data_IF_327728823150
#
_entry.id   IF_327728823150
#
_cell.length_a   1.000
_cell.length_b   1.000
_cell.length_c   1.000
_cell.angle_alpha   90.00
_cell.angle_beta   90.00
_cell.angle_gamma   90.00
#
_symmetry.space_group_name_H-M   'P 1'
#
loop_
_entity.id
_entity.type
_entity.pdbx_description
1 polymer ?
#
# COMPACT_ATOMS: atom_id res chain seq x y z
N UNK A 1 -63.16 -42.67 -19.77
CA UNK A 1 -63.56 -42.80 -18.49
C UNK A 1 -61.76 -42.58 -17.62
N UNK A 2 -61.58 -41.40 -17.24
CA UNK A 2 -60.52 -40.93 -16.86
C UNK A 2 -59.06 -41.67 -17.51
N UNK A 3 -57.76 -40.72 -17.22
CA UNK A 3 -57.28 -39.89 -16.34
C UNK A 3 -55.63 -39.70 -17.45
N UNK A 4 -55.29 -38.37 -17.24
CA UNK A 4 -54.07 -37.61 -17.38
C UNK A 4 -52.61 -37.66 -17.78
N UNK A 5 -52.39 -36.85 -18.64
CA UNK A 5 -50.81 -36.40 -18.58
C UNK A 5 -49.75 -36.94 -19.12
N UNK A 6 -49.71 -36.56 -20.63
CA UNK A 6 -48.38 -36.44 -21.32
C UNK A 6 -47.47 -35.96 -20.61
N UNK A 7 -46.52 -36.15 -20.72
CA UNK A 7 -44.88 -35.43 -21.25
C UNK A 7 -44.90 -34.93 -22.00
N UNK A 8 -44.38 -33.46 -22.39
CA UNK A 8 -44.15 -32.68 -23.22
C UNK A 8 -44.05 -30.98 -22.75
N UNK A 9 -42.65 -30.92 -24.11
CA UNK A 9 -42.34 -29.08 -23.77
C UNK A 9 -41.61 -28.30 -22.21
N UNK A 10 -40.07 -28.00 -22.31
CA UNK A 10 -39.47 -27.04 -23.07
C UNK A 10 -38.12 -26.99 -23.09
N UNK A 11 -37.56 -27.27 -23.74
CA UNK A 11 -35.88 -26.83 -24.16
C UNK A 11 -36.21 -25.57 -25.31
N UNK A 12 -36.19 -24.54 -24.53
CA UNK A 12 -36.09 -23.34 -25.45
C UNK A 12 -35.97 -22.04 -23.81
N UNK A 13 -34.83 -21.73 -24.16
CA UNK A 13 -34.30 -20.72 -23.42
C UNK A 13 -32.85 -20.33 -22.93
N UNK A 14 -31.71 -20.98 -24.06
CA UNK A 14 -30.30 -20.91 -24.00
C UNK A 14 -29.62 -19.67 -24.72
N UNK A 15 -30.35 -18.75 -25.56
CA UNK A 15 -29.65 -18.51 -26.61
C UNK A 15 -30.32 -16.74 -26.59
N UNK A 16 -29.78 -15.98 -25.44
CA UNK A 16 -30.35 -14.48 -25.48
C UNK A 16 -28.39 -14.08 -24.88
N UNK A 17 -28.31 -15.07 -24.23
CA UNK A 17 -27.15 -14.36 -23.67
C UNK A 17 -25.49 -15.08 -24.09
N UNK A 18 -25.27 -15.60 -25.39
CA UNK A 18 -24.56 -15.38 -26.66
C UNK A 18 -23.69 -14.07 -26.81
N UNK A 19 -24.75 -13.39 -27.16
CA UNK A 19 -24.30 -12.70 -28.19
C UNK A 19 -23.76 -11.40 -27.66
N UNK A 20 -23.83 -10.99 -26.38
CA UNK A 20 -22.97 -10.18 -25.67
C UNK A 20 -21.79 -10.62 -24.98
N UNK A 21 -21.74 -11.81 -24.71
CA UNK A 21 -20.59 -12.40 -24.22
C UNK A 21 -19.57 -12.44 -25.49
N UNK A 22 -19.99 -12.92 -26.84
CA UNK A 22 -19.02 -12.80 -27.42
C UNK A 22 -18.82 -11.47 -28.24
N UNK A 23 -19.45 -10.47 -28.45
CA UNK A 23 -19.09 -9.42 -28.52
C UNK A 23 -17.71 -8.09 -27.61
N UNK A 24 -17.68 -8.82 -26.32
CA UNK A 24 -16.85 -8.21 -25.59
C UNK A 24 -15.08 -9.21 -25.73
N UNK A 25 -15.83 -9.97 -26.30
CA UNK A 25 -13.88 -10.85 -26.75
C UNK A 25 -13.13 -10.25 -28.07
N UNK A 26 -13.99 -9.89 -28.80
CA UNK A 26 -13.42 -9.18 -29.87
C UNK A 26 -12.93 -7.59 -29.55
N UNK A 27 -12.52 -7.13 -28.22
CA UNK A 27 -12.23 -5.65 -27.98
C UNK A 27 -11.23 -5.36 -27.10
N UNK A 28 -10.91 -6.60 -26.85
CA UNK A 28 -9.39 -6.91 -25.92
C UNK A 28 -8.51 -7.21 -26.48
N UNK A 29 -8.95 -8.72 -26.82
CA UNK A 29 -7.66 -9.00 -27.90
C UNK A 29 -6.75 -8.29 -28.51
N UNK A 30 -6.89 -7.08 -29.61
CA UNK A 30 -6.01 -6.49 -29.38
C UNK A 30 -5.20 -5.33 -28.77
N UNK A 31 -5.61 -5.35 -27.50
CA UNK A 31 -5.57 -3.87 -26.77
C UNK A 31 -4.79 -4.73 -25.54
N UNK A 32 -5.52 -6.14 -24.53
CA UNK A 32 -4.83 -6.89 -23.77
C UNK A 32 -3.16 -7.31 -24.24
N UNK A 33 -3.22 -7.62 -25.29
CA UNK A 33 -2.12 -8.06 -25.78
C UNK A 33 -0.81 -7.42 -25.98
N UNK A 34 -0.99 -5.48 -25.61
CA UNK A 34 -0.32 -4.63 -25.18
C UNK A 34 0.87 -5.08 -24.06
N UNK A 35 1.86 -5.02 -24.02
CA UNK A 35 2.48 -5.34 -23.45
C UNK A 35 2.31 -4.14 -21.48
N UNK A 36 2.45 -3.09 -22.39
CA UNK A 36 2.20 -1.96 -21.02
C UNK A 36 0.78 -1.79 -20.35
N UNK A 37 -0.09 -2.60 -21.09
CA UNK A 37 -1.74 -2.54 -20.53
C UNK A 37 -1.80 -3.76 -19.93
N UNK A 38 -1.04 -5.07 -20.04
CA UNK A 38 -0.89 -6.07 -19.41
C UNK A 38 0.00 -5.69 -17.95
N UNK A 39 0.87 -5.15 -17.85
CA UNK A 39 1.88 -4.75 -16.99
C UNK A 39 1.04 -3.63 -16.29
N UNK A 40 0.43 -2.60 -16.20
CA UNK A 40 -0.48 -1.89 -16.26
C UNK A 40 -1.76 -2.57 -14.94
N UNK A 41 -2.26 -3.62 -15.25
CA UNK A 41 -3.27 -4.49 -14.65
C UNK A 41 -2.68 -5.43 -14.08
N UNK A 42 -1.10 -5.75 -14.16
CA UNK A 42 -0.36 -6.91 -13.33
C UNK A 42 -0.12 -6.00 -11.69
N UNK A 43 0.21 -4.26 -12.39
CA UNK A 43 0.54 -3.60 -10.78
C UNK A 43 -0.26 -2.91 -10.20
N UNK A 44 -0.94 -2.88 -10.54
CA UNK A 44 -3.13 -2.45 -10.18
C UNK A 44 -3.58 -3.38 -9.54
N UNK A 45 -3.76 -4.58 -9.76
CA UNK A 45 -4.63 -5.78 -9.63
C UNK A 45 -3.97 -6.62 -9.37
N UNK A 46 -3.40 -7.48 -9.61
CA UNK A 46 -2.68 -9.03 -9.28
C UNK A 46 -1.73 -8.36 -8.36
N UNK A 47 -0.99 -7.79 -8.57
CA UNK A 47 0.27 -7.85 -7.21
C UNK A 47 -0.37 -7.71 -5.67
N UNK A 48 -1.63 -7.02 -5.72
CA UNK A 48 -2.12 -6.62 -4.78
C UNK A 48 -3.03 -7.87 -4.29
N UNK A 49 -3.45 -8.17 -5.16
CA UNK A 49 -4.46 -9.60 -4.84
C UNK A 49 -3.75 -10.42 -4.61
N UNK A 50 -2.33 -10.85 -4.98
CA UNK A 50 -1.88 -12.07 -4.81
C UNK A 50 -1.05 -11.87 -3.21
N UNK A 51 -0.57 -10.86 -3.03
CA UNK A 51 -0.31 -10.03 -1.50
C UNK A 51 -0.89 -9.97 -0.56
N UNK A 52 -1.97 -9.31 -0.82
CA UNK A 52 -2.93 -9.04 0.28
C UNK A 52 -4.30 -9.36 0.52
N UNK A 53 -4.74 -10.04 -0.82
CA UNK A 53 -5.49 -10.90 -0.90
C UNK A 53 -7.51 -9.84 -1.54
N UNK A 54 -7.19 -8.55 -1.76
CA UNK A 54 -7.97 -7.77 -2.09
C UNK A 54 -7.54 -6.70 -3.01
N UNK A 55 -8.18 -5.88 -3.57
CA UNK A 55 -8.40 -4.50 -4.51
C UNK A 55 -9.04 -3.56 -4.50
N UNK A 56 -9.42 -1.96 -4.61
CA UNK A 56 -10.50 -1.47 -4.86
C UNK A 56 -9.90 -0.87 -6.30
N UNK A 57 -11.34 -1.26 -6.74
CA UNK A 57 -11.45 -0.84 -8.44
C UNK A 57 -12.69 0.38 -8.16
N UNK A 58 -13.36 0.82 -7.36
CA UNK A 58 -14.26 1.95 -7.23
C UNK A 58 -13.95 3.13 -7.90
N UNK A 59 -12.40 3.34 -7.66
CA UNK A 59 -12.55 4.68 -8.54
C UNK A 59 -12.96 4.41 -9.90
N UNK A 60 -12.55 3.88 -10.39
CA UNK A 60 -12.42 3.53 -12.15
C UNK A 60 -13.55 2.95 -12.34
N UNK A 61 -14.53 1.84 -11.61
CA UNK A 61 -15.51 1.72 -12.20
C UNK A 61 -16.64 2.76 -11.78
N UNK A 62 -16.56 3.99 -10.85
CA UNK A 62 -17.67 4.87 -10.91
C UNK A 62 -17.14 6.07 -11.49
N UNK A 63 -15.92 5.70 -12.14
CA UNK A 63 -15.28 6.80 -13.02
C UNK A 63 -14.71 8.29 -12.21
N UNK A 64 -14.59 7.94 -11.03
CA UNK A 64 -14.21 9.14 -9.93
C UNK A 64 -13.03 10.24 -10.30
N UNK A 65 -12.58 9.63 -10.57
CA UNK A 65 -11.25 10.21 -11.55
C UNK A 65 -11.51 11.15 -12.21
N UNK A 66 -10.37 12.39 -11.67
CA UNK A 66 -10.89 13.38 -12.73
C UNK A 66 -9.60 13.54 -13.92
N UNK A 67 -9.86 13.56 -14.91
CA UNK A 67 -9.08 13.93 -16.07
C UNK A 67 -8.23 14.74 -15.86
N UNK A 68 -8.38 15.59 -15.53
CA UNK A 68 -7.39 17.04 -15.51
C UNK A 68 -6.67 16.35 -14.89
N UNK A 69 -6.79 16.46 -12.99
CA UNK A 69 -5.50 15.57 -12.31
C UNK A 69 -4.74 14.94 -12.53
N UNK A 70 -5.14 13.50 -13.30
CA UNK A 70 -4.23 12.67 -13.90
C UNK A 70 -3.23 13.28 -14.97
N UNK A 71 -4.16 13.89 -15.94
CA UNK A 71 -2.74 14.72 -16.85
C UNK A 71 -2.02 15.45 -16.17
N UNK A 72 -2.43 16.49 -14.83
CA UNK A 72 -1.15 17.60 -14.56
C UNK A 72 -0.02 16.22 -13.90
N UNK A 73 -0.38 15.70 -13.57
CA UNK A 73 0.24 14.10 -12.43
C UNK A 73 1.31 13.74 -13.05
N UNK A 74 1.25 13.69 -14.43
CA UNK A 74 1.65 12.85 -15.44
C UNK A 74 2.27 13.54 -16.42
N UNK A 75 2.47 14.63 -16.13
CA UNK A 75 2.86 15.99 -16.94
C UNK A 75 3.80 16.32 -16.09
N UNK A 76 3.87 16.83 -14.67
CA UNK A 76 4.56 16.74 -13.78
C UNK A 76 5.56 15.90 -13.51
N UNK A 77 5.46 13.95 -13.89
CA UNK A 77 6.28 13.17 -13.98
C UNK A 77 6.95 13.33 -15.31
N UNK A 78 6.89 13.86 -15.84
CA UNK A 78 7.29 13.86 -17.45
C UNK A 78 6.88 12.40 -18.23
N UNK A 79 6.18 12.05 -18.08
CA UNK A 79 5.57 10.57 -18.13
C UNK A 79 4.78 10.96 -19.98
N UNK A 80 5.32 9.49 -20.92
CA UNK A 80 5.39 9.58 -21.76
C UNK A 80 3.60 9.38 -22.13
N UNK A 81 2.54 8.80 -21.08
CA UNK A 81 1.60 8.25 -20.91
C UNK A 81 0.42 9.60 -21.23
N UNK A 82 0.99 11.07 -20.88
CA UNK A 82 0.30 12.10 -21.02
C UNK A 82 -0.29 12.25 -22.33
N UNK A 83 0.20 11.95 -22.92
CA UNK A 83 -0.72 11.77 -24.63
C UNK A 83 -1.70 11.49 -24.67
N UNK A 84 -2.02 10.18 -23.54
CA UNK A 84 -3.50 10.09 -23.92
C UNK A 84 -5.17 10.47 -22.90
N UNK A 85 -4.44 11.39 -22.37
CA UNK A 85 -5.53 12.21 -21.72
C UNK A 85 -5.37 13.31 -22.52
N UNK A 86 -4.81 13.75 -23.72
CA UNK A 86 -5.28 14.60 -24.71
C UNK A 86 -6.36 14.57 -25.56
N UNK A 87 -6.99 15.42 -25.76
CA UNK A 87 -8.15 15.27 -26.65
C UNK A 87 -9.77 14.40 -25.68
N UNK A 88 -10.57 13.51 -26.62
CA UNK A 88 -11.97 12.92 -25.74
C UNK A 88 -10.94 11.65 -25.91
N UNK A 89 -11.59 11.01 -24.95
CA UNK A 89 -11.04 9.47 -24.76
C UNK A 89 -12.53 8.86 -26.11
N UNK A 90 -11.60 7.43 -26.60
CA UNK A 90 -12.18 6.63 -27.48
C UNK A 90 -13.28 6.13 -26.89
N UNK A 91 -14.22 5.75 -28.03
CA UNK A 91 -15.04 4.50 -27.47
C UNK A 91 -14.36 3.30 -27.92
N UNK A 92 -14.97 2.28 -27.28
CA UNK A 92 -14.79 0.63 -27.26
C UNK A 92 -14.20 0.69 -28.95
N UNK A 93 -14.82 0.59 -30.05
CA UNK A 93 -14.48 0.02 -31.34
C UNK A 93 -13.40 0.66 -31.78
N UNK A 94 -12.29 2.34 -30.85
CA UNK A 94 -11.94 2.83 -31.73
C UNK A 94 -10.32 3.13 -30.69
N UNK A 95 -10.70 2.11 -29.37
CA UNK A 95 -9.44 2.02 -28.19
C UNK A 95 -8.05 1.55 -28.66
N UNK A 96 -8.18 0.64 -29.31
CA UNK A 96 -6.74 0.04 -30.13
C UNK A 96 -5.97 1.02 -31.26
N UNK A 97 -7.02 1.52 -31.85
CA UNK A 97 -6.47 2.62 -32.97
C UNK A 97 -5.80 3.63 -32.51
N UNK A 98 -6.30 4.30 -31.50
CA UNK A 98 -6.23 5.40 -30.94
C UNK A 98 -4.94 5.22 -30.17
N UNK A 99 -4.87 4.26 -29.38
CA UNK A 99 -3.36 3.47 -28.72
C UNK A 99 -2.39 3.91 -29.53
N UNK A 100 -2.15 2.86 -30.79
CA UNK A 100 -1.38 2.55 -31.69
C UNK A 100 -1.12 4.33 -32.45
N UNK A 101 -1.49 5.07 -32.57
CA UNK A 101 -1.64 6.83 -33.17
C UNK A 101 -1.10 7.55 -32.39
N UNK A 102 -1.13 7.73 -30.91
CA UNK A 102 -0.87 8.39 -29.96
C UNK A 102 0.82 8.04 -29.29
N UNK A 103 0.92 6.66 -29.32
CA UNK A 103 1.92 5.45 -28.87
C UNK A 103 3.20 5.56 -29.94
N UNK A 104 2.04 5.55 -30.87
CA UNK A 104 3.33 5.43 -32.45
C UNK A 104 3.37 3.60 -32.60
N UNK A 105 3.19 3.14 -33.99
CA UNK A 105 3.81 2.02 -34.56
C UNK A 105 5.30 1.48 -34.17
N UNK A 106 6.02 2.69 -33.82
CA UNK A 106 7.26 2.71 -33.40
C UNK A 106 7.94 2.83 -31.92
N UNK A 107 7.81 1.32 -31.32
CA UNK A 107 8.51 0.33 -30.42
C UNK A 107 8.81 -1.19 -30.04
N UNK A 108 8.73 -1.67 -31.62
CA UNK A 108 9.33 -3.01 -31.81
C UNK A 108 10.15 -3.55 -32.50
N UNK A 109 11.18 -2.69 -32.71
CA UNK A 109 12.20 -2.91 -33.12
C UNK A 109 13.38 -1.37 -33.12
N UNK A 110 14.20 -1.67 -32.21
CA UNK A 110 15.20 -1.13 -31.70
C UNK A 110 16.02 -1.82 -30.96
N UNK A 111 17.06 -2.54 -31.37
CA UNK A 111 18.40 -3.02 -31.03
C UNK A 111 19.42 -2.41 -29.83
N UNK A 112 18.99 -1.03 -29.05
CA UNK A 112 20.03 -0.82 -28.51
C UNK A 112 19.32 -0.57 -27.16
N UNK A 113 19.81 -1.25 -25.62
CA UNK A 113 19.15 -1.38 -24.57
C UNK A 113 18.07 -1.45 -23.93
N UNK A 114 17.56 -2.98 -24.11
CA UNK A 114 16.68 -3.52 -23.81
C UNK A 114 16.70 -3.37 -21.96
N UNK A 115 16.55 -1.94 -21.36
CA UNK A 115 15.94 -1.33 -20.13
C UNK A 115 14.12 -1.50 -20.02
N UNK A 116 13.62 -2.86 -19.56
CA UNK A 116 12.80 -3.29 -19.48
C UNK A 116 12.12 -1.39 -18.79
N UNK A 117 11.27 -0.88 -19.19
CA UNK A 117 10.62 0.52 -18.59
C UNK A 117 9.93 -0.43 -17.86
N UNK A 118 10.11 -0.35 -16.42
CA UNK A 118 8.95 -1.03 -15.56
C UNK A 118 8.11 0.47 -15.24
N UNK A 119 6.80 -0.21 -15.50
CA UNK A 119 5.32 0.81 -15.60
C UNK A 119 5.90 1.53 -13.61
N UNK A 120 5.62 3.10 -13.83
CA UNK A 120 5.66 3.31 -12.16
C UNK A 120 3.79 3.34 -11.74
N UNK A 121 3.57 3.05 -10.80
CA UNK A 121 2.06 2.36 -10.04
C UNK A 121 1.21 4.00 -10.58
N UNK A 122 1.41 4.79 -10.51
CA UNK A 122 1.00 6.61 -11.78
C UNK A 122 0.55 6.19 -12.92
N UNK A 123 1.45 5.59 -13.52
CA UNK A 123 1.67 4.95 -15.25
C UNK A 123 0.13 3.97 -15.17
N UNK A 124 0.77 3.11 -14.52
CA UNK A 124 -0.52 2.16 -14.44
C UNK A 124 -1.09 2.57 -14.02
N UNK A 125 -1.87 2.80 -13.19
CA UNK A 125 -3.06 3.61 -12.55
C UNK A 125 -4.06 4.68 -13.88
N UNK A 126 -2.61 5.43 -14.34
CA UNK A 126 -3.79 6.19 -15.76
C UNK A 126 -4.07 5.13 -16.22
N UNK A 127 -3.42 4.40 -17.16
CA UNK A 127 -3.62 3.31 -18.39
C UNK A 127 -4.44 2.66 -18.09
N UNK A 128 -5.09 2.09 -16.62
CA UNK A 128 -6.14 1.52 -15.96
C UNK A 128 -7.48 2.23 -16.12
N UNK A 129 -7.05 3.51 -15.88
CA UNK A 129 -8.11 4.49 -15.79
C UNK A 129 -8.56 5.10 -17.54
N UNK A 130 -7.28 5.25 -18.52
CA UNK A 130 -7.51 5.26 -19.76
C UNK A 130 -8.55 4.18 -20.41
N UNK A 131 -8.00 3.02 -20.15
CA UNK A 131 -9.21 1.58 -20.66
C UNK A 131 -10.35 1.49 -19.96
N UNK A 132 -10.82 1.69 -18.80
CA UNK A 132 -12.56 1.80 -18.06
C UNK A 132 -12.89 3.10 -18.80
N UNK A 133 -12.16 3.67 -19.18
CA UNK A 133 -13.01 5.26 -19.58
C UNK A 133 -13.43 5.11 -21.08
N UNK A 134 -13.13 4.14 -21.46
CA UNK A 134 -13.55 3.48 -23.08
C UNK A 134 -15.15 2.61 -22.83
N UNK A 135 -15.23 2.34 -21.85
CA UNK A 135 -16.50 1.58 -21.50
C UNK A 135 -17.56 2.65 -21.05
N UNK A 136 -18.95 1.95 -21.22
CA UNK A 136 -19.72 3.32 -21.23
C UNK A 136 -20.49 3.61 -20.25
N UNK A 137 -20.80 2.37 -19.03
CA UNK A 137 -21.14 2.99 -18.13
C UNK A 137 -20.61 2.01 -17.04
N UNK A 138 -21.09 2.43 -15.52
CA UNK A 138 -20.83 1.20 -14.38
C UNK A 138 -20.66 -0.04 -14.54
N UNK A 139 -22.07 -0.28 -14.88
CA UNK A 139 -22.50 -1.62 -15.07
C UNK A 139 -21.55 -2.69 -15.98
N UNK A 140 -21.19 -2.09 -17.58
CA UNK A 140 -20.22 -2.52 -18.74
C UNK A 140 -18.76 -2.61 -17.80
N UNK A 141 -18.59 -1.83 -16.74
CA UNK A 141 -16.89 -1.74 -16.24
C UNK A 141 -16.97 -3.09 -15.46
N UNK A 142 -18.52 -2.74 -14.49
CA UNK A 142 -18.14 -4.06 -13.33
C UNK A 142 -18.15 -5.58 -14.26
N UNK A 143 -18.80 -5.53 -15.05
CA UNK A 143 -18.77 -7.38 -15.78
C UNK A 143 -17.64 -7.19 -16.33
N UNK A 144 -16.83 -6.43 -17.06
CA UNK A 144 -15.18 -6.14 -17.24
C UNK A 144 -14.92 -6.53 -16.07
N UNK A 145 -14.77 -6.03 -15.16
CA UNK A 145 -13.72 -6.22 -14.40
C UNK A 145 -13.89 -8.06 -14.09
N UNK A 146 -15.00 -8.42 -13.32
CA UNK A 146 -15.24 -9.87 -13.49
C UNK A 146 -14.70 -10.66 -14.37
N UNK A 147 -14.76 -10.55 -15.63
CA UNK A 147 -14.36 -11.49 -16.81
C UNK A 147 -12.93 -11.31 -17.23
N UNK A 148 -12.04 -10.20 -16.65
CA UNK A 148 -10.70 -9.77 -16.19
C UNK A 148 -10.26 -10.82 -15.20
N UNK A 149 -10.95 -10.67 -14.24
CA UNK A 149 -10.75 -11.96 -13.36
C UNK A 149 -10.46 -13.24 -13.38
N UNK A 150 -12.00 -13.54 -14.51
CA UNK A 150 -12.23 -14.81 -14.58
C UNK A 150 -11.32 -15.45 -16.01
N UNK A 151 -10.31 -14.89 -16.83
CA UNK A 151 -9.35 -15.28 -17.57
C UNK A 151 -7.98 -14.90 -16.93
N UNK A 152 -7.96 -14.63 -15.82
CA UNK A 152 -6.27 -14.94 -15.42
C UNK A 152 -6.13 -15.92 -15.04
N UNK A 153 -4.90 -16.36 -15.42
CA UNK A 153 -4.63 -18.13 -15.09
C UNK A 153 -3.94 -18.35 -13.42
N UNK A 154 -3.79 -16.82 -12.86
CA UNK A 154 -2.91 -17.22 -11.82
C UNK A 154 -3.77 -17.16 -10.83
N UNK A 155 -5.20 -16.78 -11.15
CA UNK A 155 -5.94 -16.88 -10.21
C UNK A 155 -7.06 -17.99 -10.46
N UNK A 156 -7.29 -19.17 -11.30
CA UNK A 156 -7.65 -20.30 -11.06
C UNK A 156 -7.91 -20.62 -9.99
N UNK A 157 -7.05 -21.02 -9.31
CA UNK A 157 -6.95 -22.07 -7.87
C UNK A 157 -7.77 -20.90 -7.06
N UNK A 158 -8.19 -19.45 -6.79
CA UNK A 158 -8.60 -19.17 -6.03
C UNK A 158 -10.30 -18.39 -6.39
N UNK A 159 -10.52 -18.93 -7.45
CA UNK A 159 -11.45 -17.88 -8.54
C UNK A 159 -12.84 -18.20 -8.04
N UNK A 160 -13.39 -19.34 -7.10
CA UNK A 160 -14.43 -20.00 -6.39
C UNK A 160 -14.62 -19.04 -5.16
N UNK A 161 -13.99 -18.45 -4.65
CA UNK A 161 -13.40 -17.71 -3.21
C UNK A 161 -13.51 -15.85 -3.74
N UNK A 162 -13.62 -15.50 -5.06
CA UNK A 162 -13.19 -13.90 -5.31
C UNK A 162 -15.06 -13.56 -5.31
N UNK A 163 -14.70 -12.84 -4.37
CA UNK A 163 -15.96 -11.87 -4.44
C UNK A 163 -15.98 -10.28 -4.56
N UNK A 164 -16.94 -9.72 -5.14
CA UNK A 164 -17.01 -8.36 -5.29
C UNK A 164 -18.18 -7.94 -4.81
N UNK A 165 -17.55 -6.49 -3.87
CA UNK A 165 -18.67 -5.92 -3.13
C UNK A 165 -18.41 -3.96 -3.19
N UNK A 166 -19.36 -3.37 -3.85
CA UNK A 166 -18.59 -2.11 -3.96
C UNK A 166 -17.68 -1.25 -4.68
N UNK A 167 -17.06 -2.57 -5.53
CA UNK A 167 -16.26 -1.73 -6.45
C UNK A 167 -14.75 -2.86 -5.87
N UNK A 168 -14.95 -3.27 -4.86
CA UNK A 168 -13.72 -3.96 -4.25
C UNK A 168 -13.89 -5.35 -4.67
N UNK A 169 -12.59 -5.67 -4.99
CA UNK A 169 -12.45 -7.25 -5.64
C UNK A 169 -12.15 -7.65 -4.59
N UNK A 170 -11.69 -9.12 -3.72
CA UNK A 170 -11.16 -9.90 -2.85
C UNK A 170 -11.36 -11.37 -2.57
N UNK A 171 -10.79 -12.13 -2.16
CA UNK A 171 -10.53 -13.68 -1.53
C UNK A 171 -11.34 -14.06 -0.43
N UNK A 172 -12.38 -14.31 -0.26
CA UNK A 172 -12.90 -14.57 0.68
C UNK A 172 -12.94 -15.43 1.76
N UNK A 173 -12.34 -16.27 1.42
CA UNK A 173 -11.19 -17.42 1.87
C UNK A 173 -10.76 -16.55 2.97
N UNK A 174 -9.38 -15.83 2.05
CA UNK A 174 -8.63 -15.03 3.23
C UNK A 174 -8.79 -14.00 3.85
N UNK A 175 -9.56 -13.46 3.38
CA UNK A 175 -9.80 -11.75 3.63
C UNK A 175 -11.74 -11.30 3.57
N UNK A 176 -12.07 -10.80 4.78
CA UNK A 176 -13.29 -10.63 5.65
C UNK A 176 -13.16 -8.93 5.21
N UNK A 177 -14.17 -8.03 4.93
CA UNK A 177 -14.52 -6.49 4.54
C UNK A 177 -15.72 -6.48 5.18
N UNK A 178 -15.13 -5.45 5.82
CA UNK A 178 -16.38 -4.54 6.68
C UNK A 178 -16.27 -2.70 5.69
N UNK A 179 -17.45 -2.33 5.48
CA UNK A 179 -17.90 -0.83 5.02
C UNK A 179 -18.05 -0.07 6.07
N UNK A 180 -17.46 0.73 6.73
CA UNK A 180 -17.93 1.38 8.06
C UNK A 180 -18.15 3.47 7.24
N UNK A 181 -18.82 3.91 7.84
CA UNK A 181 -19.46 5.42 7.33
C UNK A 181 -19.27 6.15 8.21
N UNK A 182 -19.01 6.02 9.65
CA UNK A 182 -19.58 6.93 11.01
C UNK A 182 -18.79 6.63 12.19
N UNK A 183 -18.06 7.35 12.94
CA UNK A 183 -17.40 7.30 13.86
C UNK A 183 -17.86 6.28 15.34
N UNK A 184 -18.89 6.53 14.74
CA UNK A 184 -19.93 5.24 16.02
C UNK A 184 -19.65 3.93 15.78
N UNK A 185 -20.02 4.03 14.37
CA UNK A 185 -19.70 2.32 13.93
C UNK A 185 -18.31 1.76 13.57
N UNK A 186 -17.01 2.68 13.67
CA UNK A 186 -15.82 2.53 13.88
C UNK A 186 -15.47 2.01 15.17
N UNK A 187 -15.71 3.00 15.89
CA UNK A 187 -15.53 2.57 17.83
C UNK A 187 -16.28 1.33 18.23
N UNK A 188 -17.65 1.33 17.50
CA UNK A 188 -18.13 -0.17 18.29
C UNK A 188 -17.68 -1.31 17.56
N UNK A 189 -16.67 -1.09 16.69
CA UNK A 189 -16.16 -2.35 15.63
C UNK A 189 -14.92 -2.18 16.37
N UNK A 190 -14.12 -1.40 16.48
CA UNK A 190 -13.10 -1.41 17.43
C UNK A 190 -12.72 -2.33 18.86
N UNK A 191 -14.08 -1.90 19.42
CA UNK A 191 -14.37 -2.04 20.54
C UNK A 191 -14.80 -3.92 21.28
N UNK A 192 -15.76 -4.19 19.51
CA UNK A 192 -15.44 -5.42 20.15
C UNK A 192 -14.50 -6.80 19.62
N UNK A 193 -13.49 -6.50 18.84
CA UNK A 193 -12.10 -6.86 18.61
C UNK A 193 -11.35 -6.50 19.84
N UNK A 194 -10.87 -5.49 20.54
CA UNK A 194 -10.49 -5.17 21.69
C UNK A 194 -10.79 -5.93 22.84
N UNK A 195 -11.82 -6.93 23.43
CA UNK A 195 -12.22 -7.31 24.12
C UNK A 195 -11.58 -9.17 23.83
N UNK A 196 -11.24 -9.59 22.08
CA UNK A 196 -10.43 -10.61 22.02
C UNK A 196 -8.84 -10.52 21.93
N UNK A 197 -8.66 -9.30 21.30
CA UNK A 197 -7.40 -9.23 20.47
C UNK A 197 -6.62 -8.61 21.73
N UNK A 198 -5.03 -8.97 21.90
CA UNK A 198 -4.14 -8.60 22.67
C UNK A 198 -3.92 -6.61 22.32
N UNK A 199 -2.77 -6.04 22.43
CA UNK A 199 -2.32 -5.06 22.46
C UNK A 199 -2.54 -4.85 20.84
N UNK A 200 -3.47 -3.78 20.43
CA UNK A 200 -3.94 -3.09 18.86
C UNK A 200 -3.09 -1.93 18.74
N UNK A 201 -2.92 -1.53 17.74
CA UNK A 201 -2.49 -0.81 16.48
C UNK A 201 -3.38 -0.14 15.17
N UNK A 202 -3.24 0.88 14.88
CA UNK A 202 -3.93 0.94 13.79
C UNK A 202 -3.03 2.02 12.38
N UNK A 203 -3.60 1.47 11.50
CA UNK A 203 -2.76 2.59 10.62
C UNK A 203 -3.92 3.11 9.64
N UNK A 204 -4.29 4.56 8.91
CA UNK A 204 -4.99 5.17 8.29
C UNK A 204 -4.03 4.84 6.95
N UNK A 205 -4.73 4.53 5.99
CA UNK A 205 -4.39 4.36 4.57
C UNK A 205 -5.57 5.35 3.83
N UNK A 206 -5.25 6.49 3.05
CA UNK A 206 -6.08 6.90 2.44
C UNK A 206 -6.41 6.47 1.31
N UNK A 207 -5.93 5.26 0.69
CA UNK A 207 -6.35 4.69 -0.63
C UNK A 207 -6.12 2.89 0.12
N UNK A 208 -7.16 2.20 0.11
CA UNK A 208 -6.96 0.57 0.29
C UNK A 208 -5.89 0.03 -0.72
N UNK A 209 -5.62 0.73 -1.79
CA UNK A 209 -4.43 -0.16 -2.75
C UNK A 209 -2.90 0.16 -2.25
N UNK A 210 -3.16 0.99 -1.22
CA UNK A 210 -1.54 1.27 -0.70
C UNK A 210 -0.79 0.16 0.27
N UNK A 211 0.15 -0.40 -0.06
CA UNK A 211 0.85 -1.57 0.24
C UNK A 211 1.77 -0.89 1.95
N UNK A 212 1.45 -1.40 2.63
CA UNK A 212 1.66 -1.34 4.26
C UNK A 212 4.12 -1.84 4.12
N UNK A 213 4.00 -0.63 3.79
CA UNK A 213 5.77 -0.76 2.99
C UNK A 213 6.32 1.02 3.52
N UNK A 214 7.31 1.03 4.52
CA UNK A 214 8.11 2.26 4.50
C UNK A 214 8.21 2.79 3.68
N UNK A 215 8.72 4.28 3.38
CA UNK A 215 8.60 5.01 2.27
C UNK A 215 10.25 4.81 1.70
N UNK A 216 11.23 4.48 2.46
CA UNK A 216 12.68 4.43 1.98
C UNK A 216 12.58 2.87 0.89
N UNK A 217 11.86 1.81 1.32
CA UNK A 217 11.15 0.66 0.78
C UNK A 217 10.81 0.78 -0.63
N UNK A 218 9.55 1.77 -0.87
CA UNK A 218 8.92 2.08 -1.88
C UNK A 218 9.42 2.43 -3.32
N UNK A 219 10.77 2.68 -3.51
CA UNK A 219 11.43 2.92 -4.78
C UNK A 219 12.90 1.78 -4.42
N UNK A 220 13.09 0.86 -5.69
CA UNK A 220 14.85 0.32 -5.19
C UNK A 220 15.88 1.12 -5.57
N UNK A 221 16.05 2.34 -6.01
CA UNK A 221 16.80 3.61 -5.86
C UNK A 221 16.71 4.04 -4.66
N UNK A 222 15.39 4.61 -3.96
CA UNK A 222 15.58 5.09 -2.41
C UNK A 222 16.42 3.82 -1.31
N UNK A 223 16.58 2.84 -1.75
CA UNK A 223 16.55 1.78 -0.76
C UNK A 223 18.17 1.90 -1.28
N UNK A 224 18.62 1.04 -2.38
CA UNK A 224 20.02 1.35 -2.73
C UNK A 224 20.78 2.46 -2.10
N UNK A 225 19.97 3.90 -1.96
CA UNK A 225 20.67 4.85 -1.76
C UNK A 225 21.01 5.00 -0.29
N UNK A 226 19.97 4.81 0.88
CA UNK A 226 19.58 4.53 2.40
C UNK A 226 20.52 5.15 3.09
N UNK A 227 21.58 4.62 2.97
CA UNK A 227 22.83 4.96 3.50
C UNK A 227 23.52 6.53 3.35
N UNK A 228 24.10 6.65 2.00
CA UNK A 228 24.22 7.84 1.34
C UNK A 228 23.20 9.28 1.89
N UNK A 229 21.64 9.02 1.92
CA UNK A 229 20.73 9.70 2.03
C UNK A 229 20.77 10.42 3.82
N UNK A 230 21.55 9.09 4.64
CA UNK A 230 21.39 9.05 6.14
C UNK A 230 22.71 10.04 6.33
N UNK A 231 23.37 9.72 5.75
CA UNK A 231 24.61 10.22 6.37
C UNK A 231 24.52 11.96 5.89
N UNK A 232 24.18 11.96 4.73
CA UNK A 232 23.91 13.64 4.08
C UNK A 232 23.32 14.52 4.86
N UNK A 233 22.12 13.89 5.38
CA UNK A 233 21.35 14.81 6.04
C UNK A 233 22.12 15.09 7.36
N UNK A 234 22.95 13.85 8.18
CA UNK A 234 23.58 14.64 9.14
C UNK A 234 24.52 15.35 9.22
N UNK A 235 25.26 15.74 8.09
CA UNK A 235 26.45 16.24 7.56
C UNK A 235 25.84 17.47 7.18
N UNK A 236 25.12 17.81 6.50
CA UNK A 236 24.20 19.23 6.03
C UNK A 236 23.23 19.92 6.95
N UNK A 237 22.90 19.10 8.01
CA UNK A 237 22.03 19.59 9.03
C UNK A 237 22.37 18.49 10.79
N UNK A 238 23.80 19.13 10.68
CA UNK A 238 24.65 19.04 12.41
C UNK A 238 23.55 19.11 13.61
N UNK A 239 23.48 20.18 13.75
CA UNK A 239 23.00 21.09 14.88
C UNK A 239 21.58 20.35 15.24
N UNK A 240 20.76 19.82 14.42
CA UNK A 240 19.66 19.44 14.44
C UNK A 240 19.50 18.12 14.94
N UNK A 241 20.84 17.15 14.84
CA UNK A 241 20.92 15.64 15.56
C UNK A 241 21.55 15.87 16.83
N UNK A 242 22.17 17.44 17.15
CA UNK A 242 22.84 17.39 18.37
C UNK A 242 22.27 16.47 19.57
N UNK A 243 20.84 16.56 19.78
CA UNK A 243 20.47 15.72 21.06
C UNK A 243 20.10 14.47 20.77
N UNK A 244 20.07 13.79 19.04
CA UNK A 244 20.05 12.08 19.25
C UNK A 244 21.26 11.44 19.11
N UNK A 245 20.85 10.67 20.32
CA UNK A 245 21.63 9.62 20.89
C UNK A 245 21.75 8.34 20.40
N UNK A 246 20.66 8.06 19.61
CA UNK A 246 20.66 6.87 19.34
C UNK A 246 20.43 6.67 17.73
N UNK A 247 20.35 5.54 16.93
CA UNK A 247 20.35 5.62 15.60
C UNK A 247 18.78 5.75 15.30
N UNK A 248 17.95 5.21 16.23
CA UNK A 248 16.43 5.14 16.28
C UNK A 248 16.00 6.74 16.48
N UNK A 249 16.49 7.83 17.42
CA UNK A 249 16.31 9.11 17.40
C UNK A 249 16.20 9.60 16.16
N UNK A 250 17.84 9.40 15.51
CA UNK A 250 18.12 10.24 14.37
C UNK A 250 17.12 9.92 13.25
N UNK A 251 16.71 8.34 13.16
CA UNK A 251 15.70 8.19 12.01
C UNK A 251 14.30 8.62 11.98
N UNK A 252 13.87 8.44 13.54
CA UNK A 252 12.43 9.64 13.74
C UNK A 252 12.17 10.66 13.52
N UNK A 253 13.59 11.36 13.84
CA UNK A 253 13.81 12.76 13.61
C UNK A 253 13.85 12.90 12.01
N UNK A 254 14.25 11.89 11.08
CA UNK A 254 14.86 12.29 9.70
C UNK A 254 13.18 11.94 9.03
N UNK A 255 12.56 11.57 10.13
CA UNK A 255 10.98 10.94 9.33
C UNK A 255 10.06 12.44 9.68
N UNK A 256 10.29 12.81 10.59
CA UNK A 256 9.34 13.96 11.12
C UNK A 256 9.55 14.80 9.87
N UNK A 257 10.92 15.26 9.12
CA UNK A 257 11.23 16.34 8.14
C UNK A 257 11.03 15.42 6.69
N UNK A 258 10.13 14.44 6.65
CA UNK A 258 10.21 13.85 5.28
C UNK A 258 11.31 12.81 4.75
N UNK A 259 12.63 12.95 5.13
CA UNK A 259 13.47 12.13 4.76
C UNK A 259 13.00 10.43 4.95
N UNK A 260 12.95 9.99 3.33
CA UNK A 260 12.47 8.22 3.52
C UNK A 260 13.08 7.20 4.67
N UNK A 261 12.34 6.20 5.44
CA UNK A 261 13.11 5.79 6.19
C UNK A 261 12.73 4.40 6.08
N UNK A 262 13.55 3.59 6.91
CA UNK A 262 12.69 2.15 7.49
C UNK A 262 11.61 2.10 8.21
N UNK A 263 11.27 3.30 8.83
CA UNK A 263 10.00 3.36 9.73
C UNK A 263 8.42 3.47 9.28
N UNK A 264 8.16 2.84 9.53
CA UNK A 264 6.81 3.17 9.41
C UNK A 264 5.13 3.58 10.54
N UNK A 265 4.93 4.65 10.57
CA UNK A 265 4.10 5.16 11.29
C UNK A 265 3.03 4.12 11.66
N UNK A 266 2.61 4.29 12.88
CA UNK A 266 1.19 3.46 13.33
C UNK A 266 0.70 4.17 14.84
N UNK A 267 -0.47 3.95 14.93
CA UNK A 267 -1.05 4.80 16.04
C UNK A 267 -1.82 3.93 17.11
N UNK A 268 -1.88 4.08 18.51
CA UNK A 268 -2.39 3.66 19.19
C UNK A 268 -3.87 3.61 19.52
N UNK A 269 -4.34 4.94 19.01
CA UNK A 269 -5.47 5.70 18.83
C UNK A 269 -6.36 5.49 17.27
N UNK A 270 -7.01 4.50 17.35
CA UNK A 270 -8.19 4.48 15.88
C UNK A 270 -8.62 5.57 15.66
N UNK A 271 -8.84 6.48 16.17
CA UNK A 271 -9.44 7.56 15.52
C UNK A 271 -8.63 8.79 14.60
N UNK A 272 -7.35 8.62 15.57
CA UNK A 272 -6.33 9.44 14.57
C UNK A 272 -5.84 8.53 13.25
N UNK A 273 -5.95 7.14 13.24
CA UNK A 273 -5.83 6.50 12.12
C UNK A 273 -6.82 6.65 11.20
N UNK A 274 -8.23 6.91 11.63
CA UNK A 274 -9.47 7.21 11.03
C UNK A 274 -9.35 8.83 9.85
N UNK A 275 -8.73 9.42 10.85
CA UNK A 275 -8.39 10.97 10.13
C UNK A 275 -7.36 10.44 9.23
N UNK A 276 -6.45 10.39 9.49
CA UNK A 276 -5.50 9.80 8.13
C UNK A 276 -5.79 8.40 7.12
N UNK A 277 -7.13 7.88 7.28
CA UNK A 277 -7.16 7.55 6.49
C UNK A 277 -8.65 8.24 5.57
N UNK A 278 -9.03 9.52 5.83
CA UNK A 278 -9.76 10.14 5.48
C UNK A 278 -9.14 11.42 4.89
N UNK A 279 -8.49 11.81 5.42
CA UNK A 279 -8.04 13.08 5.42
C UNK A 279 -7.71 13.56 3.75
N UNK A 280 -6.88 12.84 2.64
CA UNK A 280 -6.51 12.27 1.11
C UNK A 280 -7.37 11.60 0.39
N UNK A 281 -7.20 11.85 -0.52
CA UNK A 281 -7.81 11.13 -2.03
C UNK A 281 -9.55 10.74 -1.97
N UNK A 282 -10.40 12.02 -1.85
CA UNK A 282 -11.39 11.83 -1.65
C UNK A 282 -12.43 11.10 -2.37
N UNK A 283 -11.86 10.43 -3.46
CA UNK A 283 -12.65 9.96 -4.67
C UNK A 283 -12.68 8.30 -4.21
N UNK A 284 -11.31 7.87 -3.41
CA UNK A 284 -11.01 6.52 -3.14
C UNK A 284 -12.06 6.11 -1.73
N UNK A 285 -12.03 4.79 -1.43
CA UNK A 285 -12.31 4.42 0.05
C UNK A 285 -11.34 4.92 0.62
N UNK A 286 -11.00 4.84 1.94
CA UNK A 286 -9.82 4.94 3.03
C UNK A 286 -10.22 3.22 3.91
N UNK A 287 -8.85 3.21 4.30
CA UNK A 287 -8.84 2.00 4.68
C UNK A 287 -8.58 2.04 6.33
N UNK A 288 -8.66 1.25 7.63
CA UNK A 288 -8.41 1.64 8.54
C UNK A 288 -7.78 0.15 9.01
N UNK A 289 -6.37 0.32 8.86
CA UNK A 289 -5.89 -1.26 9.07
C UNK A 289 -5.14 -1.78 10.43
N UNK A 290 -5.56 -2.78 11.05
CA UNK A 290 -5.58 -3.18 12.06
C UNK A 290 -4.25 -3.99 12.24
N UNK A 291 -3.53 -3.39 13.28
CA UNK A 291 -2.68 -4.20 13.80
C UNK A 291 -2.37 -5.07 14.89
N UNK A 292 -2.09 -6.18 14.72
CA UNK A 292 -1.90 -7.17 16.33
C UNK A 292 -1.30 -7.82 16.41
N UNK A 293 0.49 -7.43 16.26
CA UNK A 293 1.56 -8.09 16.80
C UNK A 293 1.40 -9.39 18.00
N UNK A 294 2.70 -10.10 18.68
CA UNK A 294 2.58 -10.42 19.32
C UNK A 294 3.28 -9.89 19.88
N UNK A 295 3.37 -10.38 21.79
CA UNK A 295 3.87 -9.22 22.78
C UNK A 295 5.46 -9.39 22.40
N UNK A 296 6.31 -10.75 22.18
CA UNK A 296 7.50 -10.28 21.87
C UNK A 296 8.34 -9.64 20.54
N UNK A 297 7.26 -9.32 19.61
CA UNK A 297 7.44 -8.15 18.65
C UNK A 297 7.15 -6.67 19.01
N UNK A 298 6.77 -6.26 20.27
CA UNK A 298 6.68 -5.56 20.54
C UNK A 298 7.77 -5.00 21.71
N UNK A 299 8.57 -3.83 21.33
CA UNK A 299 10.00 -3.67 21.80
C UNK A 299 9.73 -2.37 22.24
N UNK A 300 10.58 -1.84 23.14
CA UNK A 300 10.93 -0.68 23.74
C UNK A 300 11.90 0.18 22.79
N UNK A 301 12.23 1.50 23.13
CA UNK A 301 13.22 2.16 22.24
C UNK A 301 14.81 1.72 22.28
N UNK A 302 15.01 1.16 23.62
CA UNK A 302 16.39 1.08 24.32
C UNK A 302 16.25 -0.24 24.09
N UNK A 303 15.45 -0.92 23.32
CA UNK A 303 15.76 -3.09 23.43
C UNK A 303 17.17 -2.69 22.42
N UNK A 304 17.70 -3.90 22.79
CA UNK A 304 18.93 -3.81 21.68
C UNK A 304 18.74 -4.71 20.32
N UNK A 305 17.06 -5.26 20.00
CA UNK A 305 17.23 -5.46 19.03
C UNK A 305 16.84 -4.54 17.90
N UNK A 306 16.13 -3.71 18.35
CA UNK A 306 15.96 -1.95 18.30
C UNK A 306 17.00 -1.16 17.81
N UNK A 307 18.22 -0.87 18.47
CA UNK A 307 19.48 -0.56 18.12
C UNK A 307 20.23 -1.17 16.85
N UNK A 308 19.94 -2.27 17.27
CA UNK A 308 20.25 -3.15 15.93
C UNK A 308 20.24 -2.73 14.64
N UNK A 309 18.65 -2.84 14.41
CA UNK A 309 17.73 -2.76 13.13
C UNK A 309 18.17 -1.04 12.78
N UNK A 310 17.97 -0.10 13.93
CA UNK A 310 18.66 1.28 13.66
C UNK A 310 19.71 1.76 12.99
N UNK A 311 20.52 0.92 13.36
CA UNK A 311 21.84 0.90 12.80
C UNK A 311 22.20 0.53 11.24
N UNK A 312 21.22 -0.22 10.85
CA UNK A 312 21.28 -0.70 9.58
C UNK A 312 21.77 0.00 8.50
N UNK A 313 20.70 1.46 8.61
CA UNK A 313 21.31 2.58 7.55
C UNK A 313 22.43 2.74 7.61
N UNK A 314 23.27 2.91 8.55
CA UNK A 314 24.49 3.65 8.34
C UNK A 314 25.48 2.84 7.11
N UNK A 315 24.86 1.44 7.01
CA UNK A 315 25.49 0.25 6.01
C UNK A 315 25.33 0.76 4.27
N UNK A 316 26.24 0.61 3.75
CA UNK A 316 26.54 0.75 2.29
C UNK A 316 25.19 -0.20 1.76
N UNK A 317 24.12 -0.15 0.79
CA UNK A 317 23.44 -1.49 0.31
C UNK A 317 23.54 -2.73 0.42
N UNK A 318 24.89 -2.91 -0.63
CA UNK A 318 25.65 -4.09 -0.66
C UNK A 318 26.10 -4.68 0.85
N UNK A 319 26.37 -4.04 1.97
CA UNK A 319 26.69 -4.63 3.18
C UNK A 319 25.36 -4.89 3.52
N UNK A 320 24.32 -3.61 3.48
CA UNK A 320 23.01 -4.79 4.25
C UNK A 320 22.21 -5.99 3.32
N UNK A 321 22.69 -6.02 2.15
CA UNK A 321 22.31 -7.18 1.31
C UNK A 321 23.16 -8.37 1.77
N UNK A 322 24.40 -8.41 2.29
CA UNK A 322 25.23 -9.44 2.52
C UNK A 322 24.53 -9.69 4.19
N UNK A 323 24.57 -8.68 4.90
CA UNK A 323 23.86 -9.32 6.31
C UNK A 323 22.04 -9.73 6.26
N UNK A 324 21.85 -9.46 5.26
CA UNK A 324 20.38 -10.28 5.00
C UNK A 324 20.43 -11.37 4.74
N UNK A 325 21.82 -12.01 3.63
CA UNK A 325 21.57 -13.13 2.70
C UNK A 325 22.20 -13.95 3.79
N UNK A 326 23.55 -13.84 4.92
CA UNK A 326 23.65 -14.43 5.88
C UNK A 326 22.89 -14.01 6.98
N UNK A 327 21.64 -13.86 7.29
CA UNK A 327 20.93 -13.97 8.28
C UNK A 327 19.73 -14.85 7.90
N UNK A 328 19.64 -14.74 6.61
CA UNK A 328 18.48 -15.81 6.03
C UNK A 328 19.16 -17.35 5.61
N UNK A 329 20.49 -17.62 5.70
CA UNK A 329 20.91 -18.90 5.21
C UNK A 329 20.88 -19.91 6.15
N UNK A 330 20.23 -20.93 6.15
CA UNK A 330 20.49 -21.87 7.58
C UNK A 330 21.62 -22.71 7.57
N UNK A 331 22.28 -22.70 6.88
CA UNK A 331 23.90 -22.96 6.26
C UNK A 331 24.87 -22.76 7.68
N UNK A 332 24.66 -21.26 7.94
CA UNK A 332 25.67 -20.28 8.25
C UNK A 332 25.16 -20.40 9.93
N UNK A 333 26.19 -20.45 10.89
CA UNK A 333 25.67 -21.16 12.45
C UNK A 333 25.33 -19.58 13.11
N UNK A 334 24.99 -19.70 14.08
CA UNK A 334 25.00 -18.37 14.45
C UNK A 334 26.05 -17.77 15.08
N UNK A 335 27.05 -18.39 15.39
CA UNK A 335 28.58 -17.67 15.70
C UNK A 335 29.65 -17.75 14.67
N UNK A 336 29.20 -18.23 13.69
CA UNK A 336 30.15 -17.82 12.46
C UNK A 336 29.18 -16.57 12.06
N UNK A 337 27.95 -16.25 12.03
CA UNK A 337 27.10 -15.19 11.80
C UNK A 337 27.55 -13.39 12.40
N UNK A 338 27.82 -13.56 13.86
CA UNK A 338 28.24 -12.96 14.46
C UNK A 338 29.71 -12.81 14.31
N UNK A 339 31.00 -13.60 13.97
CA UNK A 339 31.59 -12.95 13.20
C UNK A 339 31.77 -12.58 12.08
N UNK A 340 31.30 -12.96 11.00
CA UNK A 340 30.85 -11.75 9.56
C UNK A 340 30.08 -10.56 9.89
N UNK A 341 29.41 -10.46 10.87
CA UNK A 341 28.54 -8.84 11.28
C UNK A 341 29.09 -7.82 11.94
N UNK A 342 31.06 -8.67 12.53
CA UNK A 342 31.55 -8.05 13.32
C UNK A 342 31.78 -6.10 13.09
N UNK A 343 31.27 -5.38 12.38
CA UNK A 343 31.18 -4.37 11.99
C UNK A 343 30.11 -3.87 11.95
N UNK A 344 28.21 -4.24 12.38
CA UNK A 344 27.91 -3.71 12.24
C UNK A 344 27.61 -4.03 14.35
N UNK A 345 28.20 -5.28 14.70
CA UNK A 345 28.34 -5.13 16.03
C UNK A 345 29.01 -4.30 16.98
N UNK A 346 30.23 -3.55 15.97
CA UNK A 346 31.00 -2.18 16.46
C UNK A 346 29.93 -0.58 16.27
N UNK A 347 29.52 -0.82 15.55
CA UNK A 347 28.42 0.56 15.15
C UNK A 347 27.59 0.10 16.39
N UNK A 348 26.59 -1.22 16.51
CA UNK A 348 25.97 -1.10 17.86
C UNK A 348 26.43 -0.89 19.00
N UNK A 349 28.07 -1.11 19.55
CA UNK A 349 28.31 -0.80 20.37
C UNK A 349 29.05 0.47 20.42
N UNK A 350 28.90 1.50 19.58
CA UNK A 350 28.90 2.73 19.43
C UNK A 350 28.07 3.70 20.29
N UNK A 351 26.63 2.90 20.24
CA UNK A 351 25.46 3.91 21.07
C UNK A 351 25.55 2.79 22.41
N UNK A 352 25.61 1.59 22.69
CA UNK A 352 25.76 1.30 23.57
C UNK A 352 26.83 0.21 24.03
N UNK A 353 27.70 0.85 24.61
CA UNK A 353 29.18 0.17 25.09
C UNK A 353 29.07 -1.14 25.86
N UNK A 354 28.12 -1.28 26.61
CA UNK A 354 27.88 -2.42 27.07
C UNK A 354 26.95 -3.65 26.53
N UNK A 355 26.78 -3.62 25.37
CA UNK A 355 25.96 -4.47 24.05
C UNK A 355 27.23 -6.28 24.48
N UNK A 356 26.45 -7.00 24.63
CA UNK A 356 26.65 -8.60 24.14
C UNK A 356 26.62 -8.35 22.93
N UNK A 357 27.83 -9.35 22.32
CA UNK A 357 28.28 -9.62 20.99
C UNK A 357 27.84 -10.47 20.74
N UNK A 358 26.46 -10.55 20.35
CA UNK A 358 25.35 -11.51 20.55
C UNK A 358 24.09 -10.96 19.63
N UNK A 359 24.34 -10.72 18.32
CA UNK A 359 23.36 -10.93 17.56
C UNK A 359 22.52 -12.04 17.22
N UNK A 360 20.96 -12.00 17.64
CA UNK A 360 20.19 -12.74 16.68
C UNK A 360 20.15 -12.58 15.01
N UNK A 361 20.23 -13.70 14.76
CA UNK A 361 19.81 -13.54 12.62
C UNK A 361 18.53 -13.02 12.41
N UNK A 362 17.68 -13.92 13.39
CA UNK A 362 16.59 -13.90 12.85
C UNK A 362 15.48 -12.27 13.16
N UNK A 363 16.50 -11.58 14.14
CA UNK A 363 16.18 -10.32 14.29
C UNK A 363 16.13 -9.49 13.13
N UNK A 364 18.05 -9.39 12.52
CA UNK A 364 18.11 -8.62 11.52
C UNK A 364 16.55 -8.86 10.08
N UNK A 365 16.28 -9.86 10.03
CA UNK A 365 15.72 -10.11 8.60
C UNK A 365 13.52 -10.08 9.43
N UNK A 366 13.27 -9.60 10.37
CA UNK A 366 11.86 -9.43 11.35
C UNK A 366 11.74 -7.99 11.22
N UNK A 367 10.45 -7.62 11.35
CA UNK A 367 10.50 -6.51 11.31
C UNK A 367 9.41 -6.22 13.08
N UNK A 368 9.44 -5.26 13.58
CA UNK A 368 9.45 -5.17 14.71
C UNK A 368 8.77 -4.16 14.79
N UNK A 369 7.59 -4.10 16.23
CA UNK A 369 7.05 -2.34 16.54
C UNK A 369 7.72 -2.17 17.82
N UNK A 370 7.94 -0.65 17.84
CA UNK A 370 8.54 0.32 18.39
C UNK A 370 8.11 0.97 19.23
N UNK A 371 7.51 1.23 20.50
CA UNK A 371 6.86 2.23 21.08
C UNK A 371 7.79 3.65 20.96
N UNK A 372 7.33 4.70 20.30
CA UNK A 372 7.82 6.07 20.53
C UNK A 372 8.29 6.55 21.61
N UNK A 373 9.16 7.37 21.63
CA UNK A 373 9.81 8.08 23.02
C UNK A 373 8.77 8.97 22.55
N UNK A 374 8.65 10.11 23.85
CA UNK A 374 7.62 11.31 24.05
C UNK A 374 8.17 12.34 23.65
N UNK A 375 8.73 12.51 23.07
CA UNK A 375 9.94 13.49 22.86
C UNK A 375 10.20 14.81 21.72
N UNK A 376 8.77 14.35 21.20
CA UNK A 376 7.96 15.31 20.02
C UNK A 376 6.74 15.49 20.13
N UNK A 377 6.06 16.48 20.20
CA UNK A 377 4.75 17.03 20.34
C UNK A 377 3.94 16.24 19.01
N UNK A 378 4.29 16.40 17.79
CA UNK A 378 3.79 15.14 17.04
C UNK A 378 3.00 13.75 17.58
N UNK A 379 4.46 13.59 18.01
CA UNK A 379 4.23 11.93 18.54
C UNK A 379 3.05 11.50 19.52
N UNK A 380 3.09 12.84 20.15
CA UNK A 380 2.74 12.53 21.50
C UNK A 380 0.93 12.61 21.03
N UNK A 381 0.54 14.01 20.42
CA UNK A 381 -0.78 14.11 19.59
C UNK A 381 -1.21 12.67 19.24
N UNK A 382 -0.28 11.95 18.22
CA UNK A 382 -1.03 11.02 17.56
C UNK A 382 -0.75 10.10 17.80
N UNK A 383 -0.40 9.40 19.50
CA UNK A 383 -0.33 8.46 20.51
C UNK A 383 0.75 7.56 19.53
N UNK A 384 1.86 8.06 18.70
CA UNK A 384 2.70 7.60 17.68
C UNK A 384 3.72 6.52 18.06
N UNK A 385 3.32 5.31 17.30
CA UNK A 385 4.23 3.70 17.31
C UNK A 385 5.27 3.94 15.85
N UNK A 386 6.21 3.00 15.71
CA UNK A 386 6.72 2.75 14.40
C UNK A 386 6.67 1.45 14.14
N UNK A 387 6.71 0.81 13.36
CA UNK A 387 6.65 -0.45 12.52
C UNK A 387 8.50 -0.45 12.29
N UNK A 388 9.68 -0.82 13.04
CA UNK A 388 10.29 -0.52 12.17
C UNK A 388 11.33 -1.96 11.21
N UNK A 389 11.68 -1.76 10.26
CA UNK A 389 11.62 -2.94 9.03
C UNK A 389 13.46 -3.26 9.16
N UNK A 390 13.45 -4.85 9.60
CA UNK A 390 14.80 -5.27 9.03
C UNK A 390 14.93 -5.35 7.31
N UNK A 391 15.87 -6.37 7.47
CA UNK A 391 16.61 -6.70 6.00
C UNK A 391 15.66 -7.85 4.99
N UNK A 392 14.19 -7.87 5.28
CA UNK A 392 13.62 -8.59 4.44
C UNK A 392 13.42 -8.92 3.40
N UNK A 393 13.75 -10.51 2.69
CA UNK A 393 13.83 -10.53 1.07
C UNK A 393 12.80 -10.28 0.50
N UNK A 394 11.97 -9.81 0.64
CA UNK A 394 10.60 -9.27 0.05
C UNK A 394 9.07 -10.45 0.56
N UNK A 395 9.67 -11.56 1.35
CA UNK A 395 8.58 -12.62 1.49
C UNK A 395 8.27 -12.68 3.21
N UNK A 396 8.41 -11.73 4.01
CA UNK A 396 8.21 -11.14 5.01
C UNK A 396 7.80 -10.11 5.15
N UNK A 397 6.22 -9.99 4.92
CA UNK A 397 5.55 -9.06 4.76
C UNK A 397 4.99 -8.02 6.04
N UNK A 398 4.75 -6.33 6.03
CA UNK A 398 4.11 -6.31 7.15
C UNK A 398 2.77 -6.36 7.11
N UNK A 399 2.28 -7.19 6.14
CA UNK A 399 1.06 -8.19 6.31
C UNK A 399 0.81 -9.23 7.14
N UNK A 400 2.10 -9.46 7.99
CA UNK A 400 1.75 -10.57 8.92
C UNK A 400 0.82 -9.88 10.12
N UNK A 401 1.56 -8.71 11.10
CA UNK A 401 0.79 -7.89 11.79
C UNK A 401 -0.60 -7.74 11.49
N UNK A 402 -0.72 -7.37 10.29
CA UNK A 402 -2.30 -7.50 10.09
C UNK A 402 -3.73 -8.46 10.92
N UNK A 403 -3.94 -7.56 11.76
CA UNK A 403 -5.29 -8.68 12.90
C UNK A 403 -6.30 -9.27 12.48
N UNK A 404 -6.50 -10.52 12.29
CA UNK A 404 -7.11 -11.72 12.13
C UNK A 404 -8.09 -12.46 12.62
N UNK A 405 -9.27 -12.54 12.61
CA UNK A 405 -10.35 -13.15 12.82
C UNK A 405 -10.46 -14.69 12.04
N UNK A 406 -10.73 -15.90 12.71
CA UNK A 406 -11.39 -16.68 12.30
C UNK A 406 -10.20 -17.24 11.05
N UNK A 407 -8.72 -16.73 11.35
CA UNK A 407 -7.96 -16.66 10.21
C UNK A 407 -7.89 -16.05 9.30
N UNK A 408 -8.92 -15.34 8.81
CA UNK A 408 -9.48 -14.22 7.72
C UNK A 408 -8.45 -12.34 8.10
N UNK A 409 -8.17 -12.33 7.18
CA UNK A 409 -7.47 -10.99 7.84
C UNK A 409 -8.67 -10.16 7.25
N UNK A 410 -8.86 -9.24 8.74
CA UNK A 410 -9.92 -7.94 8.24
C UNK A 410 -9.65 -6.73 7.82
N UNK A 411 -10.66 -6.72 6.75
CA UNK A 411 -10.32 -5.06 5.88
C UNK A 411 -11.48 -3.93 6.31
N UNK A 412 -11.46 -2.91 6.98
CA UNK A 412 -12.52 -2.00 6.96
C UNK A 412 -11.84 -0.63 6.32
N UNK A 413 -12.86 -0.94 5.48
CA UNK A 413 -12.93 0.21 4.72
C UNK A 413 -13.74 1.13 4.51
N UNK A 414 -13.58 2.63 5.04
CA UNK A 414 -14.32 3.47 5.18
C UNK A 414 -14.56 4.70 3.72
N UNK A 415 -15.72 4.57 3.90
CA UNK A 415 -16.92 5.56 3.40
C UNK A 415 -17.40 6.95 3.79
N UNK A 416 -17.51 7.57 2.79
CA UNK A 416 -18.12 9.08 3.27
C UNK A 416 -16.89 9.74 3.85
N UNK A 417 -15.62 9.28 3.99
CA UNK A 417 -14.48 10.28 4.08
C UNK A 417 -14.97 11.95 4.73
N UNK A 418 -15.48 12.77 4.28
CA UNK A 418 -15.97 13.84 4.69
C UNK A 418 -16.54 14.54 5.82
N UNK A 419 -17.73 13.71 5.77
CA UNK A 419 -18.36 13.42 6.27
C UNK A 419 -17.88 13.01 8.11
N UNK A 420 -17.10 12.28 8.03
CA UNK A 420 -15.80 11.51 8.78
C UNK A 420 -14.68 12.50 9.30
N UNK A 421 -14.59 13.67 8.48
CA UNK A 421 -13.40 14.31 8.93
C UNK A 421 -14.49 15.61 9.83
N UNK A 422 -15.86 15.55 9.01
CA UNK A 422 -16.43 16.65 10.35
C UNK A 422 -16.69 16.17 11.51
N UNK A 423 -16.97 15.31 11.51
CA UNK A 423 -17.44 14.38 12.82
C UNK A 423 -16.21 14.31 14.00
N UNK A 424 -15.03 14.28 13.08
CA UNK A 424 -13.72 13.83 13.86
C UNK A 424 -13.38 15.34 14.46
N UNK A 425 -13.78 16.15 13.50
CA UNK A 425 -13.31 17.53 14.68
C UNK A 425 -14.09 18.21 15.85
N UNK A 426 -15.04 17.59 15.55
CA UNK A 426 -15.81 17.39 17.01
C UNK A 426 -15.36 16.96 18.21
N UNK A 427 -14.07 15.87 17.71
CA UNK A 427 -13.55 15.08 18.68
C UNK A 427 -12.18 16.41 19.18
N UNK A 428 -12.10 17.36 18.63
CA UNK A 428 -10.81 18.03 18.40
C UNK A 428 -9.71 17.20 17.60
N UNK A 429 -10.02 16.27 16.53
CA UNK A 429 -9.24 15.46 15.50
C UNK A 429 -8.69 16.42 14.46
N UNK A 430 -8.18 17.05 14.16
CA UNK A 430 -7.72 17.67 13.13
C UNK A 430 -6.57 17.87 12.28
N UNK A 431 -6.18 18.38 11.94
CA UNK A 431 -4.77 18.52 11.16
C UNK A 431 -3.72 19.30 12.02
N UNK A 432 -4.37 20.74 12.37
CA UNK A 432 -3.57 21.77 13.41
C UNK A 432 -3.29 20.86 14.98
N UNK A 433 -4.55 19.98 15.34
CA UNK A 433 -4.00 18.95 16.67
C UNK A 433 -3.39 18.10 16.39
N UNK A 434 -3.37 17.28 15.06
CA UNK A 434 -2.05 15.97 15.19
C UNK A 434 -0.98 16.93 14.52
N UNK A 435 -0.82 17.55 13.91
CA UNK A 435 0.67 18.20 13.40
C UNK A 435 1.00 20.12 14.18
N UNK A 436 1.20 19.87 15.33
CA UNK A 436 1.78 21.26 16.15
C UNK A 436 2.49 22.17 15.48
N UNK A 437 3.29 21.81 14.20
CA UNK A 437 4.33 22.91 14.19
C UNK A 437 3.38 24.49 13.07
N UNK A 438 4.06 24.90 13.61
CA UNK A 438 3.62 26.29 12.95
C UNK A 438 2.99 26.53 12.30
N UNK A 439 4.10 25.55 10.96
CA UNK A 439 3.61 25.56 9.05
C UNK A 439 2.25 25.01 9.32
N UNK A 440 2.04 23.89 9.64
CA UNK A 440 0.41 23.32 9.67
C UNK A 440 -0.55 23.70 10.14
N UNK A 441 -0.65 24.28 11.65
CA UNK A 441 -1.42 24.99 12.00
C UNK A 441 -2.34 26.27 11.15
N UNK A 442 -0.89 27.24 10.50
CA UNK A 442 -1.12 28.50 10.12
C UNK A 442 -1.58 28.13 8.44
N UNK A 443 -1.44 26.64 8.06
CA UNK A 443 -2.57 25.66 6.52
C UNK A 443 -3.44 26.09 6.98
N UNK A 444 -3.65 25.09 8.22
CA UNK A 444 -5.08 25.04 8.40
C UNK A 444 -5.98 26.04 8.70
N UNK A 445 -5.66 26.67 9.60
CA UNK A 445 -6.25 28.36 9.80
C UNK A 445 -7.03 28.94 8.58
N UNK A 446 -5.24 29.19 7.34
CA UNK A 446 -5.85 29.72 6.35
C UNK A 446 -7.13 29.04 5.63
N UNK A 447 -6.85 27.69 5.24
CA UNK A 447 -7.78 26.54 4.86
C UNK A 447 -9.43 26.97 5.90
N UNK A 448 -9.12 27.24 7.22
CA UNK A 448 -10.51 27.07 7.30
C UNK A 448 -11.26 28.63 7.27
N UNK A 449 -11.08 29.53 7.17
CA UNK A 449 -11.19 30.86 7.09
C UNK A 449 -11.36 31.34 5.39
N UNK A 450 -11.20 30.07 4.56
CA UNK A 450 -10.95 30.54 2.93
C UNK A 450 -11.81 30.15 2.39
N UNK A 451 -12.46 28.50 3.11
CA UNK A 451 -13.25 27.59 2.53
C UNK A 451 -14.63 28.16 3.04
#
# INVERSE_FOLDING_TARGET
>A
MLQLMTVNHYFETDMLLGVNAFFYFYFFDDLYYIEDIQQAFRNVCLDKMLSDGYFDMSAYIFGRLKKEDIYARLVASKSRYAVLYQGRFPNKNTASSVWRQKMGEESYNDDTNSSQCELTYLESSAIVNWVYKTLKNSEERNTFTKDLLGQIKELHGIQNDIRFSKGVVYNAEKVEIHFLSSVSSVNSYVSSLKKEAGTLFFRGHADPNYILRPSIMRTPRLLQNESKIYHELIINCPDDFEKCHTHLEKLVKMQHYGLPTRLLDITRNPLVALYFACESNPESYGELVLISPENHEIKYPQSDTVSILASLPVFSYEKQQEFGRLASDPTVSQHDFNKKVARLLHEVRLEKPAFLSEIKKDDLVSSFIVYALKNNDRIIKQDGAFILCGLSDGNRSLEEFRYRENGKKVVILIDGKKKLLEQLETFSINRAALFPEIECVAEYLKNKYTS
#
